data_IF_491816848962
#
_entry.id   IF_491816848962
#
_cell.length_a   1.000
_cell.length_b   1.000
_cell.length_c   1.000
_cell.angle_alpha   90.00
_cell.angle_beta   90.00
_cell.angle_gamma   90.00
#
_symmetry.space_group_name_H-M   'P 1'
#
loop_
_entity.id
_entity.type
_entity.pdbx_description
1 polymer ?
#
# COMPACT_ATOMS: atom_id res chain seq x y z
N UNK A 1 34.53 -19.10 13.36
CA UNK A 1 35.29 -18.41 11.96
C UNK A 1 35.68 -16.86 12.45
N UNK A 2 37.17 -16.93 13.01
CA UNK A 2 36.90 -14.98 13.39
C UNK A 2 37.42 -13.96 11.78
N UNK A 3 36.26 -13.32 11.55
CA UNK A 3 36.29 -12.56 10.34
C UNK A 3 37.79 -11.55 10.52
N UNK A 4 38.32 -12.04 9.49
CA UNK A 4 39.82 -11.07 9.84
C UNK A 4 39.16 -9.28 9.46
N UNK A 5 39.97 -8.40 10.75
CA UNK A 5 39.61 -7.21 10.18
C UNK A 5 40.28 -6.71 8.52
N UNK A 6 39.03 -5.87 8.20
CA UNK A 6 38.75 -5.27 6.92
C UNK A 6 39.94 -4.59 6.32
N UNK A 7 41.05 -4.81 5.53
CA UNK A 7 42.33 -3.92 4.52
C UNK A 7 41.86 -2.89 4.65
N UNK A 8 40.78 -1.77 4.85
CA UNK A 8 40.48 -0.78 4.46
C UNK A 8 40.36 0.26 5.94
N UNK A 9 40.36 -0.44 6.98
CA UNK A 9 40.80 -0.04 8.58
C UNK A 9 42.26 0.87 8.45
N UNK A 10 43.20 0.46 8.29
CA UNK A 10 44.36 0.49 8.28
C UNK A 10 44.89 1.64 7.52
N UNK A 11 44.17 2.14 6.22
CA UNK A 11 44.60 3.49 5.26
C UNK A 11 44.16 4.43 5.86
N UNK A 12 42.70 4.19 6.63
CA UNK A 12 42.20 5.75 7.28
C UNK A 12 42.62 6.25 8.21
N UNK A 13 43.49 4.99 9.21
CA UNK A 13 44.50 5.99 10.31
C UNK A 13 46.07 6.44 9.96
N UNK A 14 46.22 6.07 8.47
CA UNK A 14 47.96 6.99 8.02
C UNK A 14 47.65 8.77 7.64
N UNK A 15 46.39 8.65 7.43
CA UNK A 15 45.96 10.25 7.02
C UNK A 15 45.37 11.30 7.58
N UNK A 16 45.39 10.86 9.19
CA UNK A 16 45.19 11.78 9.95
C UNK A 16 46.28 12.75 10.65
N UNK A 17 47.21 13.30 9.88
CA UNK A 17 48.51 14.42 10.15
C UNK A 17 48.06 15.16 9.65
N UNK A 18 47.56 16.34 9.96
CA UNK A 18 46.95 17.64 9.30
C UNK A 18 48.34 18.58 8.57
N UNK A 19 48.19 18.74 7.93
CA UNK A 19 48.90 20.05 7.03
C UNK A 19 47.82 20.94 6.16
N UNK A 20 47.17 22.10 6.80
CA UNK A 20 46.69 22.63 5.69
C UNK A 20 46.89 23.60 4.50
N UNK A 21 45.99 23.84 3.83
CA UNK A 21 46.23 24.43 2.24
C UNK A 21 44.77 24.07 1.05
N UNK A 22 43.91 25.42 1.66
CA UNK A 22 42.81 25.33 0.39
C UNK A 22 42.95 24.89 -1.10
N UNK A 23 41.92 23.97 -1.84
CA UNK A 23 41.56 23.88 -3.15
C UNK A 23 40.43 23.21 -3.47
N UNK A 24 39.77 24.04 -4.38
CA UNK A 24 38.58 23.06 -5.22
C UNK A 24 38.92 21.99 -5.46
N UNK A 25 39.12 20.74 -5.01
CA UNK A 25 38.73 19.69 -5.50
C UNK A 25 38.01 18.44 -4.72
N UNK A 26 37.09 18.12 -5.69
CA UNK A 26 36.64 17.06 -5.46
C UNK A 26 37.27 15.75 -4.61
N UNK A 27 37.71 15.84 -3.28
CA UNK A 27 38.47 15.49 -2.51
C UNK A 27 37.81 13.49 -2.85
N UNK A 28 39.15 12.51 -3.25
CA UNK A 28 39.39 11.54 -3.29
C UNK A 28 38.23 10.57 -2.03
N UNK A 29 38.22 11.29 -0.83
CA UNK A 29 37.66 10.84 0.72
C UNK A 29 35.91 10.85 0.18
N UNK A 30 35.45 11.74 -0.49
CA UNK A 30 34.06 12.31 -1.08
C UNK A 30 33.70 11.42 -2.00
N UNK A 31 34.58 11.41 -3.08
CA UNK A 31 34.29 10.16 -3.76
C UNK A 31 34.35 8.71 -3.85
N UNK A 32 34.52 7.99 -2.33
CA UNK A 32 34.83 7.24 -2.21
C UNK A 32 33.52 6.92 -0.88
N UNK A 33 33.21 8.34 -0.37
CA UNK A 33 32.17 7.95 0.41
C UNK A 33 30.77 8.25 -0.80
N UNK A 34 30.60 8.68 -1.37
CA UNK A 34 29.63 8.34 -2.69
C UNK A 34 29.82 7.53 -3.33
N UNK A 35 30.26 6.63 -3.43
CA UNK A 35 30.63 5.27 -4.18
C UNK A 35 30.08 4.19 -2.85
N UNK A 36 30.42 4.49 -1.41
CA UNK A 36 29.43 3.68 -0.73
C UNK A 36 28.29 3.79 -0.27
N UNK A 37 27.83 4.85 -0.39
CA UNK A 37 26.58 5.42 -0.42
C UNK A 37 25.61 4.89 -1.68
N UNK A 38 26.03 4.65 -3.10
CA UNK A 38 25.83 4.22 -4.17
C UNK A 38 25.79 2.75 -3.93
N UNK A 39 26.52 2.12 -3.52
CA UNK A 39 26.50 0.88 -3.33
C UNK A 39 25.85 0.16 -2.19
N UNK A 40 25.45 0.98 -1.48
CA UNK A 40 24.38 0.70 0.02
C UNK A 40 22.81 0.85 -0.55
N UNK A 41 22.75 1.76 -1.48
CA UNK A 41 21.48 2.13 -1.84
C UNK A 41 21.21 0.76 -2.85
N UNK A 42 22.10 0.58 -3.77
CA UNK A 42 22.04 -0.50 -4.69
C UNK A 42 21.56 -1.99 -3.78
N UNK A 43 22.07 -1.88 -2.63
CA UNK A 43 22.19 -3.42 -1.75
C UNK A 43 20.79 -3.06 -1.82
N UNK A 44 20.49 -2.43 -1.05
CA UNK A 44 18.88 -2.11 -0.38
C UNK A 44 18.38 -2.08 -1.22
N UNK A 45 18.18 -1.85 -2.39
CA UNK A 45 17.13 -1.76 -3.61
C UNK A 45 16.89 -2.99 -4.28
N UNK A 46 17.73 -4.51 -3.88
CA UNK A 46 17.93 -5.48 -4.36
C UNK A 46 17.27 -6.76 -3.30
N UNK A 47 17.69 -5.79 -2.28
CA UNK A 47 16.71 -6.52 -0.90
C UNK A 47 15.37 -6.44 -0.78
N UNK A 48 14.78 -4.79 -1.34
CA UNK A 48 13.34 -5.08 -1.28
C UNK A 48 12.85 -5.70 -2.32
N UNK A 49 13.58 -5.63 -3.52
CA UNK A 49 12.99 -6.59 -4.59
C UNK A 49 12.96 -7.96 -4.56
N UNK A 50 14.21 -8.40 -3.38
CA UNK A 50 14.54 -9.78 -3.61
C UNK A 50 13.18 -10.42 -2.73
N UNK A 51 12.51 -9.64 -1.44
CA UNK A 51 12.09 -9.58 -0.54
C UNK A 51 10.32 -9.83 -1.19
N UNK A 52 10.01 -8.58 -1.94
CA UNK A 52 8.77 -8.66 -2.87
C UNK A 52 8.70 -9.81 -3.33
N UNK A 53 9.43 -10.64 -4.52
CA UNK A 53 9.78 -11.10 -5.34
C UNK A 53 9.13 -12.45 -4.51
N UNK A 54 10.11 -13.28 -3.62
CA UNK A 54 10.41 -13.94 -2.75
C UNK A 54 8.59 -14.15 -2.34
N UNK A 55 8.36 -13.12 -1.55
CA UNK A 55 6.88 -13.06 -0.69
C UNK A 55 5.96 -13.39 -1.99
N UNK A 56 5.34 -12.39 -2.80
CA UNK A 56 4.46 -12.32 -3.72
C UNK A 56 5.09 -13.61 -4.67
N UNK A 57 5.79 -14.54 -4.79
CA UNK A 57 5.82 -15.85 -5.19
C UNK A 57 4.83 -16.50 -4.06
N UNK A 58 5.18 -17.03 -3.48
CA UNK A 58 4.91 -17.79 -1.91
C UNK A 58 3.00 -17.22 -2.51
N UNK A 59 2.56 -16.18 -2.02
CA UNK A 59 1.63 -15.60 -1.79
C UNK A 59 0.72 -15.97 -2.84
N UNK A 60 1.74 -16.29 -4.71
CA UNK A 60 0.55 -16.43 -5.50
C UNK A 60 0.21 -18.51 -5.48
N UNK A 61 0.87 -19.15 -4.68
CA UNK A 61 0.91 -20.57 -4.70
C UNK A 61 -0.16 -20.91 -4.56
N UNK A 62 -0.99 -22.27 -4.79
CA UNK A 62 -2.07 -22.75 -5.05
C UNK A 62 -2.49 -23.58 -3.66
N UNK A 63 -1.40 -23.52 -2.72
CA UNK A 63 -1.66 -24.44 -1.79
C UNK A 63 -1.37 -23.09 -0.63
N UNK A 64 -2.54 -23.02 0.73
CA UNK A 64 -2.68 -22.06 1.37
C UNK A 64 -1.80 -21.75 2.51
N UNK A 65 -0.77 -22.71 2.42
CA UNK A 65 0.00 -22.92 3.29
C UNK A 65 1.39 -22.45 3.05
N UNK A 66 1.57 -22.43 1.48
CA UNK A 66 2.83 -21.09 0.65
C UNK A 66 2.18 -19.70 1.04
N UNK A 67 1.24 -19.38 0.52
CA UNK A 67 0.26 -18.38 0.61
C UNK A 67 0.60 -17.78 2.22
N UNK A 68 0.10 -18.49 3.57
CA UNK A 68 0.64 -17.61 4.77
C UNK A 68 2.14 -17.84 4.73
N UNK A 69 2.90 -18.79 4.32
CA UNK A 69 4.43 -18.36 4.61
C UNK A 69 4.91 -16.77 3.77
N UNK A 70 4.00 -16.84 2.42
CA UNK A 70 4.30 -15.91 1.68
C UNK A 70 4.20 -14.63 2.55
N UNK A 71 2.43 -14.24 2.76
CA UNK A 71 2.10 -13.37 3.47
C UNK A 71 2.90 -13.06 4.82
N UNK A 72 2.83 -13.85 5.85
CA UNK A 72 3.86 -13.81 6.81
C UNK A 72 5.48 -12.54 6.55
N UNK A 73 5.77 -13.33 5.61
CA UNK A 73 7.25 -12.88 4.82
C UNK A 73 7.08 -11.35 4.47
N UNK A 74 5.87 -10.98 3.73
CA UNK A 74 5.69 -9.99 3.13
C UNK A 74 5.11 -8.56 4.57
N UNK A 75 4.30 -9.48 5.24
CA UNK A 75 4.26 -8.56 6.77
C UNK A 75 5.79 -8.20 7.53
N UNK A 76 6.63 -8.86 7.41
CA UNK A 76 7.94 -8.68 7.93
C UNK A 76 8.47 -7.84 7.75
N UNK A 77 8.73 -7.82 6.27
CA UNK A 77 9.17 -7.25 5.31
C UNK A 77 8.66 -5.36 5.59
N UNK A 78 6.88 -4.99 5.44
CA UNK A 78 6.30 -3.91 5.33
C UNK A 78 6.42 -3.50 6.61
N UNK A 79 6.92 -4.21 8.17
CA UNK A 79 7.46 -3.46 9.16
C UNK A 79 8.80 -3.24 9.25
N UNK A 80 9.41 -3.63 8.19
CA UNK A 80 10.90 -3.42 8.17
C UNK A 80 10.90 -2.01 7.21
N UNK A 81 9.94 -2.40 6.66
CA UNK A 81 10.00 -0.70 5.25
C UNK A 81 9.56 0.36 6.39
N UNK A 82 8.53 0.26 7.10
CA UNK A 82 8.26 1.19 7.96
C UNK A 82 8.96 1.94 8.78
N UNK A 83 10.55 1.47 9.08
CA UNK A 83 11.42 2.08 10.27
C UNK A 83 12.14 2.98 9.46
N UNK A 84 12.12 3.09 8.04
CA UNK A 84 12.64 4.29 7.09
C UNK A 84 12.07 5.17 6.26
N UNK A 85 12.14 6.14 6.05
CA UNK A 85 11.51 6.54 4.78
C UNK A 85 11.93 6.55 3.48
N UNK A 86 13.13 6.27 3.48
CA UNK A 86 14.31 5.66 2.20
C UNK A 86 13.39 4.77 2.08
N UNK A 87 13.14 3.46 2.97
CA UNK A 87 12.66 2.34 2.57
C UNK A 87 11.21 2.55 1.95
N UNK A 88 10.44 3.24 2.86
CA UNK A 88 9.10 3.46 1.86
C UNK A 88 9.12 3.79 0.90
N UNK A 89 10.13 4.63 0.95
CA UNK A 89 10.09 5.59 -0.84
C UNK A 89 10.79 4.08 -2.11
N UNK A 90 11.52 3.23 -1.65
CA UNK A 90 11.79 2.11 -2.42
C UNK A 90 10.32 1.32 -2.25
N UNK A 91 10.02 1.15 -1.28
CA UNK A 91 9.11 0.62 -1.65
C UNK A 91 7.36 0.82 -2.74
N UNK A 92 7.36 2.22 -2.67
CA UNK A 92 6.51 3.03 -3.08
C UNK A 92 6.58 2.50 -4.87
N UNK A 93 8.00 2.94 -4.77
CA UNK A 93 8.66 2.61 -5.99
C UNK A 93 8.44 1.56 -6.85
N UNK A 94 8.87 0.29 -5.81
CA UNK A 94 8.38 -1.05 -6.45
C UNK A 94 7.48 -1.17 -6.70
N UNK A 95 6.17 -1.20 -6.17
CA UNK A 95 4.60 -1.03 -6.57
C UNK A 95 3.63 -0.23 -7.81
N UNK A 96 5.31 0.72 -8.73
CA UNK A 96 5.03 1.02 -9.60
C UNK A 96 4.95 -0.24 -10.91
N UNK A 97 6.21 -1.19 -10.78
CA UNK A 97 6.37 -2.17 -11.16
C UNK A 97 5.07 -3.40 -11.29
N UNK A 98 4.26 -3.73 -12.00
CA UNK A 98 3.09 -4.78 -12.04
C UNK A 98 3.44 -6.35 -11.38
N UNK A 99 4.63 -6.63 -11.64
CA UNK A 99 5.00 -7.94 -11.33
C UNK A 99 5.24 -8.13 -9.32
N UNK A 100 5.65 -6.94 -8.98
CA UNK A 100 6.09 -6.31 -7.54
C UNK A 100 4.96 -5.69 -6.85
N UNK A 101 3.31 -5.36 -7.41
CA UNK A 101 2.54 -5.35 -6.69
C UNK A 101 1.90 -6.39 -5.77
N UNK A 102 1.63 -5.52 -4.52
CA UNK A 102 0.69 -6.40 -3.58
C UNK A 102 -0.55 -6.71 -3.61
N UNK A 103 -0.94 -5.39 -3.75
CA UNK A 103 -2.68 -5.37 -3.63
C UNK A 103 -3.08 -6.18 -4.81
N UNK A 104 -2.99 -6.53 -5.64
CA UNK A 104 -3.68 -7.32 -6.75
C UNK A 104 -3.74 -8.93 -6.79
N UNK A 105 -2.53 -9.35 -6.04
CA UNK A 105 -2.23 -10.81 -5.66
C UNK A 105 -2.98 -10.86 -4.22
N UNK A 106 -3.11 -9.83 -2.98
CA UNK A 106 -4.09 -10.43 -2.00
C UNK A 106 -5.09 -10.48 -2.48
N UNK A 107 -6.04 -9.63 -3.65
CA UNK A 107 -7.47 -9.78 -4.01
C UNK A 107 -7.65 -10.75 -4.82
N UNK A 108 -6.47 -11.96 -5.77
CA UNK A 108 -6.28 -12.57 -6.26
C UNK A 108 -6.45 -14.09 -5.99
N UNK A 109 -5.38 -14.03 -4.70
CA UNK A 109 -5.14 -15.29 -4.16
C UNK A 109 -5.68 -15.74 -2.63
N UNK A 110 -5.91 -14.73 -2.29
CA UNK A 110 -6.17 -14.68 -0.67
C UNK A 110 -7.54 -13.97 -0.19
N UNK A 111 -8.13 -12.80 -0.78
CA UNK A 111 -9.24 -11.99 -0.56
C UNK A 111 -10.15 -12.52 -1.57
N UNK A 112 -10.30 -13.33 -2.39
CA UNK A 112 -11.08 -14.13 -3.20
C UNK A 112 -12.41 -14.31 -2.80
N UNK A 113 -13.55 -13.92 -3.20
CA UNK A 113 -14.83 -14.48 -2.62
C UNK A 113 -14.88 -15.65 -3.28
N UNK A 114 -15.93 -16.57 -2.55
CA UNK A 114 -15.66 -17.84 -2.76
C UNK A 114 -16.75 -18.74 -3.73
N UNK A 115 -17.51 -17.72 -3.73
CA UNK A 115 -18.81 -17.76 -5.11
C UNK A 115 -18.12 -18.13 -6.79
N UNK A 116 -17.21 -18.16 -7.04
CA UNK A 116 -16.52 -18.21 -7.91
C UNK A 116 -16.08 -19.55 -8.44
N UNK A 117 -15.61 -20.09 -7.17
CA UNK A 117 -15.68 -21.88 -6.78
C UNK A 117 -17.31 -22.61 -7.10
N UNK A 118 -18.26 -22.03 -7.64
CA UNK A 118 -19.40 -22.93 -7.34
C UNK A 118 -19.15 -24.08 -8.78
N UNK A 119 -18.63 -25.37 -8.26
CA UNK A 119 -18.64 -26.53 -9.14
C UNK A 119 -19.82 -26.91 -9.61
N UNK A 120 -20.51 -26.55 -10.97
CA UNK A 120 -21.07 -26.89 -11.55
C UNK A 120 -21.47 -28.17 -11.59
N UNK A 121 -22.34 -29.25 -11.21
CA UNK A 121 -22.27 -30.59 -11.47
C UNK A 121 -21.76 -31.25 -12.58
N UNK A 122 -20.49 -31.72 -13.10
CA UNK A 122 -19.88 -32.08 -14.04
C UNK A 122 -20.52 -33.54 -14.32
N UNK A 123 -21.50 -33.65 -14.30
CA UNK A 123 -21.98 -35.36 -14.62
C UNK A 123 -22.18 -35.69 -16.59
N UNK A 124 -21.91 -34.33 -17.54
CA UNK A 124 -21.28 -34.54 -18.44
C UNK A 124 -19.79 -33.86 -19.00
N UNK A 125 -19.01 -34.30 -19.64
CA UNK A 125 -17.89 -33.91 -20.87
C UNK A 125 -16.61 -34.66 -20.82
N UNK A 126 -16.02 -35.45 -21.18
CA UNK A 126 -15.14 -35.39 -21.30
C UNK A 126 -14.35 -34.86 -21.98
N UNK A 127 -14.32 -33.53 -21.84
CA UNK A 127 -13.32 -32.55 -22.65
C UNK A 127 -12.82 -31.62 -22.01
N UNK A 128 -13.09 -31.11 -20.81
CA UNK A 128 -13.12 -29.66 -19.88
C UNK A 128 -11.59 -30.19 -19.74
N UNK A 129 -10.14 -29.21 -20.05
CA UNK A 129 -9.12 -29.21 -19.26
C UNK A 129 -9.20 -28.77 -17.74
N UNK A 130 -8.32 -29.63 -16.99
CA UNK A 130 -8.64 -29.67 -15.48
C UNK A 130 -8.67 -28.56 -14.96
N UNK A 131 -9.81 -27.50 -13.72
CA UNK A 131 -9.60 -26.61 -13.81
C UNK A 131 -8.67 -26.54 -12.47
N UNK A 132 -7.48 -25.66 -12.38
CA UNK A 132 -6.82 -25.12 -11.35
C UNK A 132 -7.53 -24.65 -9.87
N UNK A 133 -8.09 -25.60 -9.29
CA UNK A 133 -8.46 -25.08 -7.96
C UNK A 133 -7.37 -24.89 -7.46
N UNK A 134 -7.41 -23.48 -6.84
CA UNK A 134 -6.61 -22.90 -5.85
C UNK A 134 -7.13 -23.70 -4.61
N UNK A 135 -6.46 -23.81 -3.69
CA UNK A 135 -7.16 -24.09 -2.16
C UNK A 135 -7.61 -23.00 -1.59
N UNK A 136 -9.23 -23.27 -0.74
CA UNK A 136 -9.97 -22.51 -0.62
C UNK A 136 -8.73 -21.45 0.52
N UNK A 137 -8.67 -20.06 0.98
CA UNK A 137 -8.23 -19.40 1.62
C UNK A 137 -8.46 -19.53 3.08
N UNK A 138 -8.03 -19.93 3.99
CA UNK A 138 -8.20 -20.53 5.32
C UNK A 138 -8.18 -18.99 6.37
N UNK A 139 -8.47 -18.71 7.44
CA UNK A 139 -8.62 -17.53 8.00
C UNK A 139 -7.77 -17.26 8.83
N UNK A 140 -6.49 -18.00 8.86
CA UNK A 140 -5.00 -17.31 9.11
C UNK A 140 -4.51 -17.06 7.80
N UNK A 141 -4.81 -16.91 7.04
CA UNK A 141 -4.62 -16.91 5.84
C UNK A 141 -5.18 -15.06 5.41
N UNK A 142 -6.81 -15.19 5.68
CA UNK A 142 -7.31 -14.41 5.43
C UNK A 142 -7.04 -13.10 6.30
N UNK A 143 -6.70 -13.29 7.55
CA UNK A 143 -6.14 -12.70 8.52
C UNK A 143 -4.96 -11.54 7.84
N UNK A 144 -3.93 -12.05 7.75
CA UNK A 144 -2.60 -12.24 6.86
C UNK A 144 -2.57 -11.19 5.80
N UNK A 145 -3.30 -11.69 4.95
CA UNK A 145 -3.63 -10.60 3.51
C UNK A 145 -3.91 -9.87 4.38
N UNK A 146 -5.30 -8.95 5.18
CA UNK A 146 -5.71 -8.12 6.02
C UNK A 146 -4.85 -7.30 6.11
N UNK A 147 -3.81 -7.72 6.90
CA UNK A 147 -2.80 -6.80 8.00
C UNK A 147 -1.42 -6.41 6.80
N UNK A 148 -0.95 -7.41 5.62
CA UNK A 148 -0.37 -7.17 4.31
C UNK A 148 -1.56 -5.81 3.74
N UNK A 149 -2.43 -5.50 3.83
CA UNK A 149 -3.24 -4.80 2.70
C UNK A 149 -3.20 -3.45 3.48
N UNK A 150 -3.69 -3.36 5.27
CA UNK A 150 -3.22 -2.43 5.84
C UNK A 150 -1.67 -1.59 5.85
N UNK A 151 -1.00 -2.57 5.69
CA UNK A 151 0.42 -2.17 5.68
C UNK A 151 0.69 -1.51 4.48
N UNK A 152 0.39 -2.06 3.36
CA UNK A 152 -0.07 -1.53 1.66
C UNK A 152 -0.26 -0.08 1.59
N UNK A 153 -1.79 0.05 2.58
CA UNK A 153 -2.30 1.61 1.89
C UNK A 153 -1.83 2.33 3.28
N UNK A 154 -1.14 2.00 4.27
CA UNK A 154 -0.84 2.77 5.00
C UNK A 154 0.51 3.82 4.81
N UNK A 155 1.58 2.57 4.15
CA UNK A 155 2.99 3.29 3.67
C UNK A 155 2.93 3.60 1.83
N UNK A 156 1.73 3.38 0.96
CA UNK A 156 1.53 3.80 -0.04
C UNK A 156 0.47 3.96 -0.70
N UNK A 157 -0.05 5.58 -0.86
CA UNK A 157 -1.09 5.87 -1.33
C UNK A 157 -1.75 5.43 -2.55
N UNK A 158 -1.06 4.93 -3.39
CA UNK A 158 -1.75 4.11 -4.92
C UNK A 158 -2.26 2.88 -4.19
N UNK A 159 -1.67 2.42 -3.45
CA UNK A 159 -2.18 0.73 -3.03
C UNK A 159 -3.67 1.22 -2.70
N UNK A 160 -3.76 2.06 -1.72
CA UNK A 160 -4.95 2.48 -1.63
C UNK A 160 -6.07 2.22 -2.81
N UNK A 161 -6.29 3.25 -3.72
CA UNK A 161 -6.52 3.29 -4.89
C UNK A 161 -6.55 1.83 -5.82
N UNK A 162 -5.79 1.02 -5.99
CA UNK A 162 -5.24 -0.06 -5.94
C UNK A 162 -6.54 -0.92 -5.42
N UNK A 163 -6.57 -0.92 -3.53
CA UNK A 163 -7.29 -1.49 -3.41
C UNK A 163 -9.06 -1.06 -3.40
N UNK A 164 -9.46 -0.20 -3.95
CA UNK A 164 -10.56 0.34 -4.02
C UNK A 164 -11.11 0.14 -5.55
N UNK A 165 -10.38 0.10 -6.91
CA UNK A 165 -10.35 -0.54 -7.95
C UNK A 165 -10.56 -2.40 -8.21
N UNK A 166 -10.43 -2.79 -7.05
CA UNK A 166 -10.28 -4.03 -6.55
C UNK A 166 -11.44 -4.37 -5.58
N UNK A 167 -12.88 -3.50 -5.38
CA UNK A 167 -13.71 -3.40 -4.95
C UNK A 167 -13.54 -3.87 -2.99
N UNK A 168 -12.65 -3.35 -2.65
CA UNK A 168 -11.83 -3.66 -1.19
C UNK A 168 -12.90 -3.30 -0.59
N UNK A 169 -14.00 -2.41 -0.33
CA UNK A 169 -14.88 -2.02 0.95
C UNK A 169 -16.12 -3.45 0.73
N UNK A 170 -16.43 -3.48 -0.26
CA UNK A 170 -17.48 -5.17 -0.63
C UNK A 170 -16.94 -6.37 0.06
N UNK A 171 -15.69 -6.27 -0.31
CA UNK A 171 -15.12 -7.80 0.17
C UNK A 171 -14.61 -7.90 1.70
N UNK A 172 -14.29 -6.53 2.12
CA UNK A 172 -13.90 -6.65 3.66
C UNK A 172 -15.62 -6.54 4.59
N UNK A 173 -16.58 -6.06 3.78
CA UNK A 173 -17.36 -5.70 5.02
C UNK A 173 -18.37 -7.69 4.55
N UNK A 174 -17.91 -8.08 3.41
CA UNK A 174 -18.16 -9.40 3.34
C UNK A 174 -17.48 -10.60 4.53
N UNK A 175 -16.20 -10.41 5.01
CA UNK A 175 -15.03 -11.07 5.70
C UNK A 175 -15.69 -10.45 7.14
N UNK A 176 -16.04 -9.58 7.13
CA UNK A 176 -16.57 -8.74 8.93
C UNK A 176 -17.88 -9.57 9.08
N UNK A 177 -18.52 -9.68 8.23
CA UNK A 177 -20.12 -10.75 8.27
C UNK A 177 -19.85 -11.85 8.34
N UNK A 178 -19.07 -12.70 8.11
CA UNK A 178 -18.90 -14.07 7.66
C UNK A 178 -17.78 -14.85 8.60
N UNK A 179 -17.00 -14.16 8.36
CA UNK A 179 -15.50 -14.72 9.21
C UNK A 179 -15.35 -14.26 11.09
N UNK A 180 -14.45 -14.92 11.53
CA UNK A 180 -14.35 -14.99 12.98
C UNK A 180 -13.66 -13.97 13.31
N UNK A 181 -13.57 -13.80 14.64
CA UNK A 181 -12.71 -12.88 15.69
C UNK A 181 -11.87 -12.11 15.57
N UNK A 182 -11.28 -13.20 14.95
CA UNK A 182 -9.40 -12.70 14.64
C UNK A 182 -9.41 -12.00 13.21
N UNK A 183 -9.74 -12.29 11.91
CA UNK A 183 -10.35 -11.83 10.67
C UNK A 183 -11.12 -10.61 10.90
N UNK A 184 -11.84 -10.59 11.47
CA UNK A 184 -12.71 -9.15 11.83
C UNK A 184 -11.58 -8.48 12.74
N UNK A 185 -11.26 -8.48 13.65
CA UNK A 185 -10.18 -7.52 13.79
C UNK A 185 -8.85 -7.17 13.25
N UNK A 186 -8.36 -7.71 12.00
CA UNK A 186 -7.61 -7.59 11.12
C UNK A 186 -8.46 -6.59 9.95
N UNK A 187 -9.77 -7.20 9.45
CA UNK A 187 -10.26 -6.28 8.80
C UNK A 187 -10.56 -4.89 9.28
N UNK A 188 -11.18 -4.63 10.46
CA UNK A 188 -11.43 -3.30 10.86
C UNK A 188 -10.00 -2.51 10.83
N UNK A 189 -9.51 -2.77 11.14
CA UNK A 189 -8.10 -2.26 10.67
C UNK A 189 -7.53 -1.96 9.48
N UNK A 190 -7.92 -2.85 8.52
CA UNK A 190 -7.71 -2.67 7.06
C UNK A 190 -8.52 -1.70 6.32
N UNK A 191 -9.68 -1.60 6.82
CA UNK A 191 -10.59 -0.74 6.48
C UNK A 191 -10.38 0.57 7.51
N UNK A 192 -10.12 0.75 8.38
CA UNK A 192 -10.07 2.23 9.07
C UNK A 192 -8.34 2.40 8.09
N UNK A 193 -7.80 1.60 7.53
CA UNK A 193 -6.85 2.11 6.76
C UNK A 193 -6.90 3.46 5.61
N UNK A 194 -8.21 2.11 4.79
CA UNK A 194 -8.87 2.66 3.76
C UNK A 194 -9.31 4.12 3.88
N UNK A 195 -10.30 4.15 4.50
CA UNK A 195 -11.30 5.38 4.88
C UNK A 195 -10.29 6.40 5.28
N UNK A 196 -9.66 6.32 6.67
CA UNK A 196 -8.63 7.34 6.68
C UNK A 196 -7.50 8.15 5.70
N UNK A 197 -7.12 7.32 5.06
CA UNK A 197 -6.36 7.61 3.77
C UNK A 197 -7.49 8.32 2.91
N UNK A 198 -8.32 8.02 2.63
CA UNK A 198 -9.63 8.76 2.21
C UNK A 198 -9.94 10.10 3.09
N UNK A 199 -10.11 10.49 4.23
CA UNK A 199 -10.10 11.40 4.78
C UNK A 199 -8.89 12.28 5.22
N UNK A 200 -7.91 11.86 4.91
CA UNK A 200 -6.92 12.88 5.00
C UNK A 200 -6.66 13.51 3.27
N UNK A 201 -7.01 12.84 2.06
CA UNK A 201 -7.21 13.46 0.99
C UNK A 201 -8.50 14.01 0.87
N UNK A 202 -9.64 13.94 1.84
CA UNK A 202 -10.43 14.89 2.03
C UNK A 202 -9.91 15.85 2.54
N UNK A 203 -9.49 16.20 4.07
CA UNK A 203 -9.41 17.24 4.58
C UNK A 203 -8.13 18.12 3.89
N UNK A 204 -7.06 17.77 2.82
CA UNK A 204 -6.10 17.98 2.00
C UNK A 204 -6.84 18.99 0.94
N UNK A 205 -7.96 18.10 0.52
CA UNK A 205 -9.05 18.97 -0.43
C UNK A 205 -9.63 20.24 0.07
N UNK A 206 -9.89 20.00 1.78
CA UNK A 206 -10.68 21.12 2.63
C UNK A 206 -9.99 21.76 2.41
N UNK A 207 -8.38 21.71 2.70
CA UNK A 207 -7.19 22.47 3.12
C UNK A 207 -7.03 23.88 1.79
N UNK A 208 -6.95 22.77 0.64
CA UNK A 208 -6.77 22.94 -0.48
C UNK A 208 -8.06 24.36 -0.91
N UNK A 209 -9.22 23.87 -0.91
CA UNK A 209 -10.47 24.97 -0.85
C UNK A 209 -10.87 26.31 0.30
N UNK A 210 -9.51 25.90 1.13
CA UNK A 210 -9.10 27.06 2.19
C UNK A 210 -8.11 27.78 1.76
N UNK A 211 -7.22 26.94 1.26
CA UNK A 211 -5.44 27.74 1.11
C UNK A 211 -5.09 28.45 -0.51
N UNK A 212 -5.31 29.76 -0.83
CA UNK A 212 -4.58 29.86 -1.97
C UNK A 212 -3.93 29.06 -3.04
N UNK A 213 -4.17 28.49 -4.18
CA UNK A 213 -3.62 28.36 -5.35
C UNK A 213 -4.30 27.86 -6.52
N UNK A 214 -4.51 28.22 -7.70
CA UNK A 214 -5.36 28.00 -8.95
C UNK A 214 -4.46 26.10 -9.42
N UNK A 215 -4.78 25.81 -8.74
CA UNK A 215 -4.61 24.18 -10.17
C UNK A 215 -5.81 23.82 -10.45
N UNK A 216 -5.73 23.03 -11.68
CA UNK A 216 -7.19 22.75 -11.97
C UNK A 216 -7.78 21.50 -11.59
N UNK A 217 -9.31 22.57 -11.08
CA UNK A 217 -9.53 21.56 -10.48
C UNK A 217 -10.39 20.17 -11.16
N UNK A 218 -10.52 20.04 -12.10
CA UNK A 218 -10.60 19.40 -13.55
C UNK A 218 -10.30 18.02 -12.82
N UNK A 219 -8.61 17.98 -12.61
CA UNK A 219 -8.38 16.57 -12.34
C UNK A 219 -8.15 16.14 -11.00
N UNK A 220 -8.83 16.94 -10.33
CA UNK A 220 -8.73 16.88 -9.02
C UNK A 220 -10.24 15.84 -8.68
N UNK A 221 -11.32 16.08 -9.79
CA UNK A 221 -12.59 16.18 -9.65
C UNK A 221 -12.74 14.59 -10.46
N UNK A 222 -11.80 14.41 -10.68
CA UNK A 222 -11.59 13.09 -11.82
C UNK A 222 -10.82 12.20 -10.99
N UNK A 223 -9.91 12.37 -10.08
CA UNK A 223 -9.26 11.68 -9.47
C UNK A 223 -10.18 11.22 -8.03
N UNK A 224 -10.57 12.22 -7.29
CA UNK A 224 -12.14 11.89 -6.51
C UNK A 224 -12.89 11.21 -7.19
N UNK A 225 -13.53 10.86 -8.14
CA UNK A 225 -14.04 10.15 -8.98
C UNK A 225 -13.94 8.70 -9.36
N UNK A 226 -12.48 8.61 -9.26
CA UNK A 226 -11.73 7.43 -9.91
C UNK A 226 -11.77 6.50 -8.21
N UNK A 227 -11.54 7.04 -7.18
CA UNK A 227 -11.53 7.09 -5.45
C UNK A 227 -12.54 6.51 -4.88
N UNK A 228 -13.79 7.72 -5.29
CA UNK A 228 -14.79 7.45 -4.34
C UNK A 228 -15.98 7.07 -5.31
N UNK A 229 -15.76 6.62 -6.49
CA UNK A 229 -17.27 6.50 -7.13
C UNK A 229 -17.81 7.77 -7.65
N UNK A 230 -18.64 7.75 -8.49
CA UNK A 230 -19.34 9.03 -9.48
C UNK A 230 -20.23 10.15 -8.28
N UNK A 231 -21.06 8.91 -7.83
CA UNK A 231 -21.81 9.82 -6.93
C UNK A 231 -21.26 10.05 -5.53
N UNK A 232 -20.13 9.86 -4.34
CA UNK A 232 -19.73 10.66 -3.85
C UNK A 232 -18.31 11.23 -4.45
N UNK A 233 -18.10 11.38 -5.48
CA UNK A 233 -17.12 12.73 -6.34
C UNK A 233 -18.28 14.30 -6.54
N UNK A 234 -18.90 13.28 -7.00
CA UNK A 234 -20.28 14.82 -7.07
C UNK A 234 -20.57 14.98 -5.96
N UNK A 235 -21.16 14.40 -4.74
CA UNK A 235 -20.90 14.56 -3.58
C UNK A 235 -20.14 15.83 -2.63
N UNK A 236 -19.25 14.91 -3.09
CA UNK A 236 -17.73 15.84 -2.71
C UNK A 236 -17.99 17.37 -3.23
N UNK A 237 -17.71 17.21 -5.07
CA UNK A 237 -17.68 18.30 -5.63
C UNK A 237 -18.58 19.08 -5.56
N UNK A 238 -19.80 19.19 -5.41
CA UNK A 238 -20.85 19.93 -4.33
C UNK A 238 -20.73 20.67 -3.37
N UNK A 239 -19.82 20.03 -2.37
CA UNK A 239 -19.68 20.11 -1.15
C UNK A 239 -18.04 21.14 -0.78
N UNK A 240 -17.78 21.38 -2.09
CA UNK A 240 -16.57 22.20 -2.56
C UNK A 240 -16.73 23.69 -2.53
N UNK A 241 -17.94 23.76 -3.58
CA UNK A 241 -18.52 24.96 -3.71
C UNK A 241 -19.65 25.49 -2.75
N UNK A 242 -20.06 25.36 -1.51
CA UNK A 242 -20.65 25.79 -0.83
C UNK A 242 -19.98 26.15 -0.03
N UNK A 243 -18.81 25.99 0.21
CA UNK A 243 -17.49 26.40 1.39
C UNK A 243 -17.51 27.71 1.03
N UNK A 244 -17.88 28.72 0.06
CA UNK A 244 -17.46 29.88 -0.05
C UNK A 244 -18.38 31.20 0.68
N UNK A 245 -19.29 30.48 1.14
CA UNK A 245 -20.67 31.92 1.45
C UNK A 245 -20.75 31.37 2.41
N UNK A 246 -20.47 30.39 3.61
CA UNK A 246 -21.01 30.00 4.97
C UNK A 246 -19.95 30.62 5.82
N UNK A 247 -20.87 30.69 7.47
CA UNK A 247 -19.93 31.36 8.32
C UNK A 247 -18.81 30.60 8.90
N UNK A 248 -17.96 29.92 9.79
CA UNK A 248 -17.01 29.06 10.12
C UNK A 248 -17.79 27.85 10.71
N UNK A 249 -18.80 28.40 11.71
CA UNK A 249 -19.15 27.13 12.28
C UNK A 249 -20.33 26.56 11.49
N UNK A 250 -21.29 26.94 11.00
CA UNK A 250 -22.17 26.86 9.71
C UNK A 250 -21.31 25.78 8.55
N UNK A 251 -20.26 26.11 8.18
CA UNK A 251 -19.23 25.03 7.60
C UNK A 251 -19.14 23.75 8.23
N UNK A 252 -18.99 23.93 9.15
CA UNK A 252 -18.21 22.87 9.73
C UNK A 252 -19.69 22.03 10.11
N UNK A 253 -20.33 22.44 10.54
CA UNK A 253 -21.54 21.63 10.59
C UNK A 253 -22.11 20.86 9.45
N UNK A 254 -22.51 21.94 7.80
CA UNK A 254 -22.41 21.27 6.75
C UNK A 254 -21.40 20.19 5.93
N UNK A 255 -20.25 20.45 6.53
CA UNK A 255 -19.09 19.53 5.94
C UNK A 255 -19.20 18.47 6.64
N UNK A 256 -19.87 18.07 8.06
CA UNK A 256 -19.83 17.09 8.83
C UNK A 256 -20.94 16.43 8.38
N UNK A 257 -22.53 16.76 7.98
CA UNK A 257 -23.84 16.36 7.32
C UNK A 257 -22.98 15.97 5.57
N UNK A 258 -22.25 16.72 5.33
CA UNK A 258 -22.02 16.30 4.06
C UNK A 258 -20.64 14.71 3.83
N UNK A 259 -19.81 14.85 5.16
CA UNK A 259 -19.16 13.86 4.77
C UNK A 259 -19.96 12.35 5.31
N UNK A 260 -20.97 12.80 6.63
CA UNK A 260 -22.25 11.92 6.66
C UNK A 260 -22.29 11.33 5.46
N UNK A 261 -23.04 12.03 4.86
CA UNK A 261 -23.61 11.72 3.30
C UNK A 261 -22.77 10.77 2.44
N UNK A 262 -21.70 11.54 2.42
CA UNK A 262 -20.60 10.73 1.63
C UNK A 262 -20.08 9.34 2.18
N UNK A 263 -20.15 9.58 3.60
CA UNK A 263 -20.06 7.58 3.97
C UNK A 263 -21.47 6.77 3.94
N UNK A 264 -22.79 7.36 3.96
CA UNK A 264 -24.01 6.54 3.62
C UNK A 264 -23.88 6.41 1.98
N UNK A 265 -23.10 6.99 1.28
CA UNK A 265 -22.89 6.67 0.11
C UNK A 265 -22.26 5.89 -0.58
N UNK A 266 -21.35 5.30 0.65
CA UNK A 266 -20.25 4.85 0.09
C UNK A 266 -20.79 3.22 0.70
N UNK A 267 -21.70 3.33 1.82
CA UNK A 267 -22.38 2.23 2.26
C UNK A 267 -23.63 1.39 1.56
N UNK A 268 -23.52 2.33 0.22
CA UNK A 268 -25.12 1.75 -0.67
C UNK A 268 -24.53 1.01 -1.62
N UNK A 269 -23.54 0.11 -1.90
CA UNK A 269 -22.98 -0.68 -2.99
C UNK A 269 -22.20 -1.61 -2.51
#
# INVERSE_FOLDING_TARGET
MYLKKPLWSEAVKRTASPTAEDSDQSSPLTVVEDLVSSLTDQRVYREVTLALRTGLRDARAEFSFLRVRGLRGLLKFLRSVSESDSAIHLFSQSQSVPELQVVPVLFRHSLRDSEEDSVASLDHIFSVEPMKKTSPSTDAEVALALRVLEGCCLLHRESTILAHRHKAIPVLMNILSTRGVAEQDACLDALISIILKCGEFLLLLIGHVNGRDKSPMATIHEDVRRLLGEKSASLVWAASQFGSTLNPEQRLTALHIQARRVLESLDMY
#
